data_IF_253563132182
#
_entry.id   IF_253563132182
#
_cell.length_a   1.000
_cell.length_b   1.000
_cell.length_c   1.000
_cell.angle_alpha   90.00
_cell.angle_beta   90.00
_cell.angle_gamma   90.00
#
_symmetry.space_group_name_H-M   'P 1'
#
loop_
_entity.id
_entity.type
_entity.pdbx_description
1 polymer ?
#
# COMPACT_ATOMS: atom_id res chain seq x y z
N UNK A 1 5.76 9.35 -22.91
CA UNK A 1 4.29 8.84 -23.12
C UNK A 1 3.85 8.67 -21.70
N UNK A 2 2.99 9.06 -21.09
CA UNK A 2 2.85 7.77 -20.01
C UNK A 2 1.91 6.63 -19.80
N UNK A 3 1.37 6.26 -21.13
CA UNK A 3 0.66 5.23 -21.50
C UNK A 3 1.19 3.87 -22.12
N UNK A 4 1.37 3.24 -21.90
CA UNK A 4 1.66 1.56 -22.63
C UNK A 4 0.25 0.54 -22.37
N UNK A 5 0.60 -0.07 -23.69
CA UNK A 5 -0.94 -1.11 -23.96
C UNK A 5 -0.22 -2.61 -23.33
N UNK A 6 1.03 -2.51 -23.03
CA UNK A 6 1.64 -3.55 -21.68
C UNK A 6 1.21 -3.66 -20.58
N UNK A 7 0.53 -2.43 -19.82
CA UNK A 7 0.39 -2.41 -18.38
C UNK A 7 -1.15 -2.61 -18.65
N UNK A 8 -2.17 -3.38 -17.98
CA UNK A 8 -2.96 -4.06 -17.53
C UNK A 8 -3.47 -2.95 -16.44
N UNK A 9 -4.85 -2.41 -16.58
CA UNK A 9 -5.18 -1.80 -15.39
C UNK A 9 -5.00 -2.18 -14.15
N UNK A 10 -4.93 -1.56 -13.23
CA UNK A 10 -5.40 -2.04 -11.73
C UNK A 10 -6.56 -1.92 -11.47
N UNK A 11 -7.13 -2.62 -10.85
CA UNK A 11 -8.81 -2.82 -10.74
C UNK A 11 -9.01 -2.56 -9.34
N UNK A 12 -9.86 -1.26 -9.00
CA UNK A 12 -10.37 -1.16 -7.77
C UNK A 12 -11.50 -1.27 -7.56
N UNK A 13 -11.98 -1.75 -6.34
CA UNK A 13 -13.29 -2.21 -6.28
C UNK A 13 -13.89 -0.16 -6.16
N UNK A 14 -15.22 -0.32 -7.10
CA UNK A 14 -15.65 0.90 -7.62
C UNK A 14 -16.71 1.00 -6.50
N UNK A 15 -17.07 0.59 -5.71
CA UNK A 15 -17.54 1.60 -4.26
C UNK A 15 -16.81 1.94 -3.20
N UNK A 16 -15.20 1.92 -3.36
CA UNK A 16 -14.54 3.26 -2.93
C UNK A 16 -14.54 4.50 -2.83
N UNK A 17 -14.83 5.41 -2.14
CA UNK A 17 -14.72 6.76 -2.23
C UNK A 17 -13.33 7.21 -1.45
N UNK A 18 -12.65 8.46 -1.87
CA UNK A 18 -11.51 8.41 -1.78
C UNK A 18 -9.91 7.67 -1.54
N UNK A 19 -9.80 7.39 -3.04
CA UNK A 19 -8.73 6.50 -3.13
C UNK A 19 -7.55 6.95 -3.61
N UNK A 20 -6.24 6.94 -2.80
CA UNK A 20 -5.06 7.72 -3.14
C UNK A 20 -4.26 6.37 -3.61
N UNK A 21 -3.61 7.41 -4.73
CA UNK A 21 -2.37 6.49 -5.11
C UNK A 21 -0.95 6.79 -4.84
N UNK A 22 -0.22 5.73 -4.39
CA UNK A 22 1.28 6.09 -3.76
C UNK A 22 1.97 5.40 -4.80
N UNK A 23 3.26 5.96 -5.25
CA UNK A 23 4.31 5.78 -5.85
C UNK A 23 5.56 5.52 -4.94
N UNK A 24 5.77 3.61 -5.00
CA UNK A 24 6.68 3.40 -3.49
C UNK A 24 8.03 3.57 -4.13
N UNK A 25 8.20 3.62 -5.67
CA UNK A 25 9.60 3.09 -6.14
C UNK A 25 9.46 1.91 -6.24
N UNK A 26 11.10 1.63 -6.40
CA UNK A 26 11.36 -0.14 -6.26
C UNK A 26 11.48 -0.66 -5.18
N UNK A 27 10.47 -1.30 -4.54
CA UNK A 27 10.27 -1.84 -3.22
C UNK A 27 11.09 -3.02 -3.47
N UNK A 28 10.90 -4.07 -4.04
CA UNK A 28 11.32 -5.68 -4.23
C UNK A 28 12.67 -5.63 -4.99
N UNK A 29 13.54 -5.04 -5.60
CA UNK A 29 14.59 -5.03 -6.43
C UNK A 29 14.14 -5.40 -7.66
N UNK A 30 12.73 -5.30 -8.51
CA UNK A 30 12.20 -5.90 -9.64
C UNK A 30 12.20 -4.63 -10.35
N UNK A 31 12.71 -4.58 -11.68
CA UNK A 31 12.37 -3.36 -12.39
C UNK A 31 11.04 -2.64 -12.50
N UNK A 32 10.29 -1.75 -11.64
CA UNK A 32 9.04 -1.06 -11.94
C UNK A 32 8.95 -1.00 -10.94
N UNK A 33 8.02 0.29 -10.42
CA UNK A 33 7.76 0.75 -9.15
C UNK A 33 6.78 0.07 -8.56
N UNK A 34 6.72 -0.09 -7.12
CA UNK A 34 5.26 -0.70 -6.77
C UNK A 34 4.28 0.58 -6.25
N UNK A 35 3.03 0.06 -6.85
CA UNK A 35 1.90 1.19 -6.22
C UNK A 35 1.39 0.67 -4.93
N UNK A 36 1.05 1.55 -3.97
CA UNK A 36 0.35 1.43 -2.76
C UNK A 36 -0.97 2.10 -2.83
N UNK A 37 -2.18 1.22 -2.94
CA UNK A 37 -3.73 1.55 -3.21
C UNK A 37 -3.79 1.98 -1.37
N UNK A 38 -4.75 3.12 -1.29
CA UNK A 38 -5.15 3.40 0.05
C UNK A 38 -6.84 3.49 0.00
N UNK A 39 -7.61 3.49 1.07
CA UNK A 39 -8.92 3.76 0.86
C UNK A 39 -9.71 3.28 1.84
N UNK A 40 -11.14 3.99 2.16
CA UNK A 40 -12.52 3.03 2.90
C UNK A 40 -12.50 2.09 2.15
N UNK A 41 -12.69 0.64 2.59
CA UNK A 41 -13.54 -0.20 2.14
C UNK A 41 -15.17 0.03 2.32
N UNK A 42 -16.04 0.50 2.82
CA UNK A 42 -16.95 0.84 2.73
C UNK A 42 -17.79 2.11 3.49
N UNK A 43 -17.75 3.58 3.35
CA UNK A 43 -17.53 4.79 3.69
C UNK A 43 -17.34 4.71 5.23
N UNK A 44 -16.34 3.66 5.64
CA UNK A 44 -15.75 3.85 7.15
C UNK A 44 -14.69 4.98 7.44
N UNK A 45 -14.50 4.94 8.79
CA UNK A 45 -13.23 5.31 9.46
C UNK A 45 -11.90 4.60 9.75
N UNK A 46 -11.87 4.07 9.03
CA UNK A 46 -10.95 2.90 9.13
C UNK A 46 -10.65 2.56 7.33
N UNK A 47 -9.44 3.17 6.94
CA UNK A 47 -8.71 2.97 5.59
C UNK A 47 -8.24 1.62 5.55
N UNK A 48 -8.01 0.50 4.40
CA UNK A 48 -6.98 -0.35 3.79
C UNK A 48 -6.29 0.07 3.23
N UNK A 49 -4.77 -0.17 3.56
CA UNK A 49 -3.59 -0.08 2.77
C UNK A 49 -2.92 -1.17 1.72
N UNK A 50 -3.03 -1.27 0.47
CA UNK A 50 -2.66 -2.34 -0.28
C UNK A 50 -1.67 -2.13 -1.15
N UNK A 51 -0.38 -3.37 -1.29
CA UNK A 51 0.78 -2.46 -2.27
C UNK A 51 0.93 -3.59 -3.03
N UNK A 52 0.66 -3.05 -4.40
CA UNK A 52 0.78 -3.76 -5.97
C UNK A 52 2.56 -3.67 -6.29
N UNK A 53 2.88 -4.78 -6.69
CA UNK A 53 3.84 -4.74 -7.70
C UNK A 53 3.36 -5.36 -9.15
N UNK A 54 3.41 -4.59 -10.51
CA UNK A 54 3.36 -5.04 -12.11
C UNK A 54 4.31 -6.19 -12.16
N UNK A 55 4.10 -7.55 -12.32
CA UNK A 55 4.91 -8.30 -12.57
C UNK A 55 4.27 -9.56 -13.86
N UNK A 56 4.95 -9.80 -14.39
CA UNK A 56 4.39 -11.20 -15.52
C UNK A 56 3.02 -10.71 -16.16
N UNK A 57 2.85 -9.64 -16.32
CA UNK A 57 1.61 -8.91 -17.08
C UNK A 57 0.71 -8.97 -16.43
N UNK A 58 0.88 -8.66 -15.23
CA UNK A 58 -0.34 -8.51 -14.08
C UNK A 58 -0.17 -7.81 -12.76
N UNK A 59 -0.88 -7.55 -12.06
CA UNK A 59 -1.08 -6.84 -10.40
C UNK A 59 -1.25 -7.69 -9.99
N UNK A 60 -0.32 -7.76 -8.38
CA UNK A 60 0.28 -8.83 -7.52
C UNK A 60 0.30 -7.81 -6.28
N UNK A 61 -0.37 -8.14 -5.13
CA UNK A 61 -0.54 -8.26 -4.14
C UNK A 61 1.01 -8.75 -3.27
N UNK A 62 1.92 -7.37 -2.76
CA UNK A 62 3.04 -8.01 -2.12
C UNK A 62 2.87 -7.45 -0.90
N UNK A 63 2.24 -6.94 -0.36
CA UNK A 63 2.14 -6.59 1.00
C UNK A 63 0.86 -7.10 1.90
N UNK A 64 0.35 -7.10 2.36
CA UNK A 64 -0.93 -7.83 3.12
C UNK A 64 -1.36 -6.26 3.17
N UNK A 65 -2.76 -6.45 3.05
CA UNK A 65 -3.69 -5.30 3.45
C UNK A 65 -3.44 -5.36 4.81
N UNK A 66 -3.59 -4.36 5.00
CA UNK A 66 -3.45 -3.81 6.88
C UNK A 66 -4.62 -2.64 7.07
N UNK A 67 -4.95 -2.39 8.13
CA UNK A 67 -6.01 -1.23 8.32
C UNK A 67 -5.81 -0.08 9.08
N UNK A 68 -5.76 0.85 8.56
CA UNK A 68 -5.67 2.27 9.21
C UNK A 68 -7.11 3.18 10.03
N UNK A 69 -6.79 3.11 11.24
CA UNK A 69 -7.98 4.02 11.94
C UNK A 69 -7.51 5.42 11.84
N UNK A 70 -8.07 6.13 11.02
CA UNK A 70 -8.02 7.50 10.60
C UNK A 70 -8.70 8.19 11.59
N UNK A 71 -9.78 7.61 12.03
CA UNK A 71 -11.03 8.60 13.07
C UNK A 71 -11.86 9.55 12.24
N UNK A 72 -11.71 9.15 11.31
CA UNK A 72 -12.61 9.99 9.71
C UNK A 72 -11.65 11.33 9.84
N UNK A 73 -10.50 11.36 9.83
CA UNK A 73 -9.68 12.94 10.04
C UNK A 73 -8.81 12.47 8.50
N UNK A 74 -8.34 12.99 7.55
CA UNK A 74 -7.28 12.94 6.48
C UNK A 74 -5.73 12.75 7.20
N UNK A 75 -5.40 12.01 6.59
CA UNK A 75 -4.15 12.17 6.67
C UNK A 75 -3.22 12.69 6.00
N UNK A 76 -2.19 13.32 6.07
CA UNK A 76 -1.13 14.23 5.12
C UNK A 76 -0.34 13.13 4.37
N UNK A 77 -0.01 13.64 3.10
CA UNK A 77 0.59 12.68 2.05
C UNK A 77 2.00 12.83 2.95
N UNK A 78 2.48 13.15 3.60
CA UNK A 78 3.87 13.02 4.45
C UNK A 78 3.69 11.85 5.09
N UNK A 79 2.69 11.41 5.79
CA UNK A 79 2.04 10.43 6.81
C UNK A 79 1.93 9.21 6.12
N UNK A 80 1.33 9.41 4.50
CA UNK A 80 0.93 7.83 3.82
C UNK A 80 2.20 7.88 3.20
N UNK A 81 2.91 8.54 2.85
CA UNK A 81 4.74 8.08 2.23
C UNK A 81 5.45 7.70 3.40
N UNK A 82 5.12 7.85 4.71
CA UNK A 82 6.08 6.86 5.62
C UNK A 82 5.48 5.92 6.07
N UNK A 83 4.18 5.80 5.55
CA UNK A 83 3.63 4.42 6.47
C UNK A 83 4.66 3.21 5.95
N UNK A 84 5.11 3.04 4.56
CA UNK A 84 5.92 1.74 3.63
C UNK A 84 7.38 2.50 3.50
N UNK A 85 8.38 1.37 3.88
CA UNK A 85 9.51 2.16 3.63
C UNK A 85 10.83 1.20 3.38
N UNK A 86 11.50 1.55 2.94
CA UNK A 86 13.04 0.11 2.39
C UNK A 86 13.95 0.88 2.95
N UNK A 87 14.94 0.08 3.95
CA UNK A 87 15.77 0.27 4.47
C UNK A 87 17.07 -0.97 3.88
N UNK A 88 18.42 -0.75 4.21
CA UNK A 88 19.05 -2.07 3.92
C UNK A 88 18.68 -2.67 2.74
N UNK A 89 17.58 -2.86 2.01
CA UNK A 89 17.25 -3.48 1.04
C UNK A 89 15.67 -4.52 1.75
N UNK A 90 15.65 -4.33 3.53
CA UNK A 90 14.14 -4.70 3.63
C UNK A 90 12.91 -3.85 3.64
N UNK A 91 11.91 -4.16 3.41
CA UNK A 91 10.59 -3.54 3.22
C UNK A 91 10.37 -3.55 4.42
N UNK A 92 9.62 -2.21 5.26
CA UNK A 92 9.07 -2.66 6.54
C UNK A 92 7.72 -1.34 6.17
N UNK A 93 6.43 -2.00 6.91
CA UNK A 93 5.38 -0.92 6.83
C UNK A 93 5.04 -0.91 8.74
N UNK A 94 4.24 0.52 8.75
CA UNK A 94 3.70 1.07 9.70
C UNK A 94 2.65 0.45 10.10
N UNK A 95 2.41 -0.86 10.64
CA UNK A 95 0.69 -0.86 11.14
C UNK A 95 0.35 0.24 12.31
N UNK A 96 -0.93 0.23 12.81
CA UNK A 96 -1.45 1.20 13.83
C UNK A 96 -2.05 -0.27 14.99
N UNK A 97 -1.04 -0.05 16.15
CA UNK A 97 -1.35 -0.80 17.48
C UNK A 97 -2.59 -0.37 17.76
N UNK A 98 -3.83 -1.47 17.56
CA UNK A 98 -5.34 -1.36 17.87
C UNK A 98 -5.66 -1.40 19.30
N UNK A 99 -4.56 -2.09 20.40
CA UNK A 99 -4.39 -1.93 21.88
C UNK A 99 -4.02 -0.67 22.09
N UNK A 100 -3.23 0.29 21.61
CA UNK A 100 -3.09 1.49 22.17
C UNK A 100 -3.97 2.47 22.28
N UNK A 101 -3.82 3.27 23.34
CA UNK A 101 -4.97 4.34 23.45
C UNK A 101 -4.41 5.44 22.48
N UNK A 102 -3.64 5.54 22.03
CA UNK A 102 -2.91 6.40 21.17
C UNK A 102 -2.47 6.31 19.61
N UNK A 103 -2.50 5.00 19.53
CA UNK A 103 -2.71 4.70 18.24
C UNK A 103 -1.16 4.30 17.73
N UNK A 104 -0.96 3.99 18.55
CA UNK A 104 1.01 4.15 17.78
C UNK A 104 1.36 3.29 16.96
N UNK A 105 2.14 3.66 16.02
CA UNK A 105 2.48 2.91 14.97
C UNK A 105 3.91 2.28 15.14
N UNK A 106 3.50 0.75 14.66
CA UNK A 106 4.51 -0.62 15.18
C UNK A 106 4.89 -0.73 14.12
N UNK A 107 6.23 -0.55 13.49
CA UNK A 107 7.22 -0.95 12.54
C UNK A 107 7.10 -2.81 12.79
N UNK A 108 6.70 -3.13 11.45
CA UNK A 108 6.69 -4.65 11.07
C UNK A 108 7.19 -5.12 9.53
N UNK A 109 8.17 -6.34 9.31
CA UNK A 109 8.97 -6.54 8.75
C UNK A 109 7.69 -7.00 7.79
N UNK A 110 7.66 -6.17 6.44
CA UNK A 110 7.19 -6.63 5.38
C UNK A 110 7.17 -8.40 4.47
N UNK A 111 6.71 -9.22 4.76
CA UNK A 111 7.08 -10.52 4.14
C UNK A 111 6.40 -10.47 2.34
N UNK A 112 7.61 -9.90 1.50
CA UNK A 112 7.44 -9.45 -0.21
C UNK A 112 6.54 -10.93 -0.95
N UNK A 113 5.49 -10.98 -1.23
CA UNK A 113 5.04 -11.77 -2.15
C UNK A 113 5.57 -12.24 -2.99
N UNK A 114 7.00 -12.27 -3.35
CA UNK A 114 7.67 -12.70 -4.77
C UNK A 114 7.59 -13.93 -5.09
N UNK A 115 6.19 -14.19 -5.57
CA UNK A 115 6.38 -15.53 -6.69
C UNK A 115 7.63 -15.69 -7.66
N UNK A 116 8.53 -16.50 -7.38
CA UNK A 116 9.04 -17.15 -7.94
C UNK A 116 8.16 -18.98 -7.92
N UNK A 117 7.73 -18.78 -9.17
CA UNK A 117 7.51 -20.18 -10.02
C UNK A 117 8.08 -19.78 -11.67
#
# INVERSE_FOLDING_TARGET
>A
MFSSSEIKPLNINPNREDIYLINEGDLNNIRGDEITVYGPPLHGCTYEMSTYTYADGAWKLIIEPFLIPTACNEMSDAELQNRILKEGGVVYYYDTDVNDVHFRLIKKKARLKTKRK
#
